data_IF_348154962366
#
_entry.id   IF_348154962366
#
_cell.length_a   1.000
_cell.length_b   1.000
_cell.length_c   1.000
_cell.angle_alpha   90.00
_cell.angle_beta   90.00
_cell.angle_gamma   90.00
#
_symmetry.space_group_name_H-M   'P 1'
#
loop_
_entity.id
_entity.type
_entity.pdbx_description
1 polymer ?
#
# COMPACT_ATOMS: atom_id res chain seq x y z
N UNK A 1 -44.22 12.55 24.41
CA UNK A 1 -43.21 12.06 23.50
C UNK A 1 -42.51 12.61 22.76
N UNK A 2 -41.14 13.69 22.65
CA UNK A 2 -40.88 14.44 22.39
C UNK A 2 -39.86 13.91 21.05
N UNK A 3 -40.50 14.44 19.73
CA UNK A 3 -39.68 14.40 18.59
C UNK A 3 -38.49 14.75 18.63
N UNK A 4 -37.31 14.61 18.81
CA UNK A 4 -35.96 14.93 18.93
C UNK A 4 -35.65 15.52 17.98
N UNK A 5 -35.98 17.04 17.97
CA UNK A 5 -35.59 18.00 16.38
C UNK A 5 -33.96 18.01 16.29
N UNK A 6 -33.30 17.08 15.25
CA UNK A 6 -32.13 17.38 14.75
C UNK A 6 -31.99 18.65 14.83
N UNK A 7 -31.01 19.54 15.24
CA UNK A 7 -30.85 20.90 14.78
C UNK A 7 -30.01 21.30 13.53
N UNK A 8 -30.81 21.99 12.80
CA UNK A 8 -30.04 22.30 11.53
C UNK A 8 -28.62 22.18 11.62
N UNK A 9 -27.58 22.49 12.49
CA UNK A 9 -26.35 22.49 12.47
C UNK A 9 -25.96 20.71 12.56
N UNK A 10 -26.49 20.25 12.97
CA UNK A 10 -26.08 18.85 12.76
C UNK A 10 -26.71 17.86 11.98
N UNK A 11 -27.61 18.60 10.87
CA UNK A 11 -27.60 17.65 9.35
C UNK A 11 -26.86 18.32 8.70
N UNK A 12 -26.52 19.63 8.88
CA UNK A 12 -25.49 20.48 8.19
C UNK A 12 -23.77 19.45 8.18
N UNK A 13 -23.66 19.63 9.60
CA UNK A 13 -21.88 18.51 9.58
C UNK A 13 -22.02 17.35 9.31
N UNK A 14 -23.40 16.76 9.29
CA UNK A 14 -23.33 15.30 8.98
C UNK A 14 -23.57 15.35 7.30
N UNK A 15 -24.20 16.14 6.67
CA UNK A 15 -24.29 16.47 4.96
C UNK A 15 -22.73 16.47 4.55
N UNK A 16 -21.77 17.70 5.15
CA UNK A 16 -20.24 18.01 4.85
C UNK A 16 -19.61 16.41 5.04
N UNK A 17 -20.01 15.72 6.70
CA UNK A 17 -19.12 14.55 6.41
C UNK A 17 -19.16 13.39 5.31
N UNK A 18 -20.84 13.18 4.89
CA UNK A 18 -20.57 12.73 4.07
C UNK A 18 -20.59 13.07 2.41
N UNK A 19 -20.76 14.57 2.12
CA UNK A 19 -19.71 14.50 1.04
C UNK A 19 -18.29 14.58 1.03
N UNK A 20 -17.52 14.34 1.77
CA UNK A 20 -16.02 14.37 2.36
C UNK A 20 -15.51 13.10 2.24
N UNK A 21 -16.52 12.20 2.80
CA UNK A 21 -16.87 10.82 2.24
C UNK A 21 -16.64 10.43 1.02
N UNK A 22 -17.58 10.94 0.55
CA UNK A 22 -18.21 10.61 -0.90
C UNK A 22 -16.91 11.30 -1.84
N UNK A 23 -16.39 12.15 -1.63
CA UNK A 23 -15.39 12.95 -2.90
C UNK A 23 -13.96 12.05 -2.58
N UNK A 24 -13.86 11.34 -1.58
CA UNK A 24 -12.84 10.71 -0.73
C UNK A 24 -13.22 9.47 -1.79
N UNK A 25 -14.43 8.56 -1.44
CA UNK A 25 -14.56 7.40 -2.31
C UNK A 25 -14.50 7.53 -3.98
N UNK A 26 -14.56 8.97 -4.12
CA UNK A 26 -15.02 8.96 -6.15
C UNK A 26 -13.23 9.16 -6.67
N UNK A 27 -12.77 9.66 -5.40
CA UNK A 27 -11.67 10.07 -5.96
C UNK A 27 -10.31 8.74 -5.60
N UNK A 28 -10.46 8.17 -4.93
CA UNK A 28 -9.96 6.84 -4.76
C UNK A 28 -10.57 5.62 -5.46
N UNK A 29 -11.96 5.74 -6.64
CA UNK A 29 -11.90 5.07 -7.51
C UNK A 29 -11.63 5.74 -8.88
N UNK A 30 -11.53 6.92 -9.08
CA UNK A 30 -10.70 8.03 -10.01
C UNK A 30 -9.39 7.11 -10.07
N UNK A 31 -8.45 6.64 -8.98
CA UNK A 31 -7.05 6.42 -8.65
C UNK A 31 -7.39 5.33 -9.47
N UNK A 32 -8.21 4.33 -8.51
CA UNK A 32 -8.44 2.85 -9.10
C UNK A 32 -8.36 2.95 -11.01
N UNK A 33 -9.37 3.69 -11.33
CA UNK A 33 -9.29 3.79 -12.47
C UNK A 33 -8.40 3.78 -13.48
N UNK A 34 -7.19 4.83 -13.27
CA UNK A 34 -6.00 4.68 -13.39
C UNK A 34 -4.88 4.22 -13.22
N UNK A 35 -5.47 3.39 -12.61
CA UNK A 35 -4.54 2.19 -11.92
C UNK A 35 -4.24 0.97 -13.15
N UNK A 36 -5.15 0.92 -13.98
CA UNK A 36 -5.63 -0.17 -15.02
C UNK A 36 -4.44 0.15 -16.50
N UNK A 37 -3.44 0.60 -16.38
CA UNK A 37 -2.72 1.05 -17.41
C UNK A 37 -1.46 0.23 -16.94
N UNK A 38 -1.20 -0.72 -16.08
CA UNK A 38 0.32 -1.39 -16.32
C UNK A 38 -0.14 -2.87 -17.20
N UNK A 39 -0.45 -2.72 -17.75
CA UNK A 39 -0.55 -3.93 -18.80
C UNK A 39 0.38 -4.44 -19.15
N UNK A 40 0.42 -5.95 -19.10
CA UNK A 40 2.06 -6.79 -19.02
C UNK A 40 2.11 -6.59 -20.61
N UNK A 41 1.41 -6.41 -21.31
CA UNK A 41 2.06 -6.02 -22.80
C UNK A 41 2.74 -4.77 -23.23
N UNK A 42 2.69 -3.52 -22.07
CA UNK A 42 3.41 -2.59 -22.57
C UNK A 42 4.22 -2.71 -21.46
N UNK A 43 4.43 -3.89 -20.33
CA UNK A 43 5.74 -3.99 -19.32
C UNK A 43 6.39 -4.66 -19.71
N UNK A 44 6.50 -5.20 -21.21
CA UNK A 44 7.53 -6.29 -21.54
C UNK A 44 9.15 -5.96 -21.83
N UNK A 45 9.07 -4.59 -21.83
CA UNK A 45 10.18 -3.78 -22.23
C UNK A 45 10.96 -3.04 -21.24
N UNK A 46 10.31 -3.28 -19.32
CA UNK A 46 10.66 -2.28 -18.70
C UNK A 46 11.58 -2.75 -17.64
N UNK A 47 12.24 -2.27 -16.84
CA UNK A 47 12.92 -2.84 -16.09
C UNK A 47 12.00 -3.30 -14.85
N UNK A 48 12.48 -4.19 -14.22
CA UNK A 48 11.74 -4.64 -12.80
C UNK A 48 11.80 -3.53 -11.68
N UNK A 49 12.39 -2.81 -12.09
CA UNK A 49 13.12 -1.15 -10.78
C UNK A 49 11.52 0.05 -11.50
N UNK A 50 11.59 -0.16 -12.92
CA UNK A 50 10.90 0.72 -13.53
C UNK A 50 9.17 0.21 -13.06
N UNK A 51 8.70 -0.74 -12.98
CA UNK A 51 7.50 -1.11 -12.27
C UNK A 51 7.83 -0.91 -11.47
N UNK A 52 8.66 -1.07 -10.48
CA UNK A 52 8.39 -0.54 -8.97
C UNK A 52 8.24 0.67 -8.82
N UNK A 53 9.38 1.33 -9.40
CA UNK A 53 8.71 2.99 -9.60
C UNK A 53 7.32 3.34 -9.83
N UNK A 54 7.01 3.14 -10.76
CA UNK A 54 5.48 3.31 -10.85
C UNK A 54 4.39 2.93 -10.14
N UNK A 55 4.67 1.50 -9.81
CA UNK A 55 3.82 0.92 -8.23
C UNK A 55 3.97 2.15 -7.30
N UNK A 56 5.08 2.51 -6.92
CA UNK A 56 5.31 3.19 -5.74
C UNK A 56 4.52 5.06 -5.82
N UNK A 57 4.67 5.12 -7.23
CA UNK A 57 4.33 6.43 -7.35
C UNK A 57 3.15 6.88 -7.21
N UNK A 58 2.16 5.53 -7.70
CA UNK A 58 0.76 5.46 -7.29
C UNK A 58 -0.01 5.37 -6.22
N UNK A 59 0.75 4.60 -5.36
CA UNK A 59 0.81 3.99 -3.91
C UNK A 59 0.70 5.12 -3.16
N UNK A 60 2.19 6.00 -3.74
CA UNK A 60 2.35 7.31 -2.68
C UNK A 60 1.26 8.97 -3.03
N UNK A 61 0.16 8.34 -4.21
CA UNK A 61 -0.82 9.29 -4.35
C UNK A 61 -2.45 9.03 -3.74
N UNK A 62 -2.31 7.68 -3.47
CA UNK A 62 -3.35 7.01 -2.83
C UNK A 62 -3.37 7.18 -1.24
N UNK A 63 -2.32 6.75 -0.89
CA UNK A 63 -1.92 7.16 0.38
C UNK A 63 -0.78 7.60 0.95
N UNK A 64 -0.64 9.05 2.02
CA UNK A 64 0.20 9.75 2.20
C UNK A 64 1.32 9.16 2.47
N UNK A 65 2.09 9.15 1.77
CA UNK A 65 3.68 8.06 2.17
C UNK A 65 4.69 9.24 2.62
N UNK A 66 5.87 8.99 3.66
CA UNK A 66 6.64 9.52 3.80
C UNK A 66 7.58 9.06 2.84
N UNK A 67 8.07 8.16 2.56
CA UNK A 67 9.09 6.86 1.91
C UNK A 67 8.35 5.73 1.56
N UNK A 68 9.20 4.78 0.74
CA UNK A 68 9.04 3.62 0.82
C UNK A 68 9.97 2.87 -0.11
N UNK A 69 10.36 1.36 -0.11
CA UNK A 69 10.54 0.23 -0.78
C UNK A 69 9.94 -0.75 -1.28
N UNK A 70 11.02 -1.24 -2.06
CA UNK A 70 10.31 -2.81 -2.60
C UNK A 70 11.47 -3.99 -2.10
N UNK A 71 11.32 -5.03 -1.64
CA UNK A 71 11.85 -6.12 -1.47
C UNK A 71 10.98 -7.64 -2.31
N UNK A 72 11.74 -7.83 -3.17
CA UNK A 72 11.61 -8.84 -3.79
C UNK A 72 12.70 -10.49 -3.53
N UNK A 73 11.19 -11.51 -4.03
CA UNK A 73 12.34 -12.79 -3.05
C UNK A 73 12.67 -13.05 -4.51
N UNK A 74 14.11 -13.72 -4.27
CA UNK A 74 14.68 -14.76 -5.19
C UNK A 74 14.32 -16.34 -4.90
N UNK A 75 13.35 -17.02 -5.73
CA UNK A 75 12.56 -18.17 -5.51
C UNK A 75 13.63 -19.18 -5.65
N UNK A 76 14.66 -18.88 -4.67
CA UNK A 76 15.17 -20.35 -4.35
C UNK A 76 15.47 -19.98 -2.48
N UNK A 77 15.86 -18.29 -2.19
CA UNK A 77 16.44 -18.15 -0.76
C UNK A 77 15.29 -17.22 0.12
N UNK A 78 15.07 -17.00 0.97
CA UNK A 78 14.35 -16.21 2.22
C UNK A 78 15.27 -15.05 2.10
N UNK A 79 15.92 -14.80 1.17
CA UNK A 79 16.91 -13.42 1.19
C UNK A 79 16.12 -12.24 0.69
N UNK A 80 15.06 -11.47 1.73
CA UNK A 80 14.84 -10.25 1.30
C UNK A 80 15.69 -8.72 0.23
N UNK A 81 15.50 -9.45 -1.14
CA UNK A 81 16.46 -7.91 -1.51
C UNK A 81 15.74 -6.93 -1.91
N UNK A 82 16.81 -6.17 -1.65
CA UNK A 82 15.93 -4.95 -2.11
C UNK A 82 15.72 -4.22 -3.85
N UNK A 83 15.23 -4.41 -4.10
CA UNK A 83 14.90 -4.09 -5.76
C UNK A 83 14.60 -2.46 -6.12
N UNK A 84 13.65 -1.68 -5.01
CA UNK A 84 13.87 -0.40 -5.44
C UNK A 84 13.40 0.34 -4.55
N UNK A 85 13.65 1.57 -3.87
CA UNK A 85 13.34 2.75 -3.27
C UNK A 85 13.38 3.90 -3.62
N UNK A 86 12.31 4.73 -2.82
CA UNK A 86 11.81 6.48 -3.15
C UNK A 86 13.15 6.64 -3.13
N UNK A 87 13.90 6.51 -1.95
CA UNK A 87 14.89 7.21 -1.35
C UNK A 87 15.88 6.79 -0.52
N UNK A 88 17.08 6.93 -0.33
CA UNK A 88 17.75 6.06 0.64
C UNK A 88 17.71 5.89 1.95
N UNK A 89 16.96 6.79 2.46
CA UNK A 89 16.94 7.49 3.60
C UNK A 89 15.60 5.97 4.07
N UNK A 90 14.70 5.45 3.16
CA UNK A 90 13.54 5.00 3.11
C UNK A 90 14.26 3.70 3.42
N UNK A 91 14.95 2.97 2.36
CA UNK A 91 15.46 1.41 2.24
C UNK A 91 16.72 1.51 3.79
N UNK A 92 17.00 2.77 4.28
CA UNK A 92 18.00 2.58 5.12
C UNK A 92 17.01 2.02 6.55
N UNK A 93 16.23 3.26 6.66
CA UNK A 93 15.07 2.83 7.88
C UNK A 93 14.36 1.42 8.16
N UNK A 94 13.87 1.34 6.55
CA UNK A 94 13.21 0.01 6.51
C UNK A 94 14.37 -1.30 6.72
N UNK A 95 15.73 -1.21 6.91
CA UNK A 95 16.60 -2.54 6.51
C UNK A 95 16.81 -2.53 8.33
N UNK A 96 16.73 -1.23 9.08
CA UNK A 96 17.16 -1.15 10.35
C UNK A 96 16.06 -2.36 10.86
N UNK A 97 14.83 -1.95 10.57
CA UNK A 97 13.40 -2.16 11.00
C UNK A 97 12.72 -3.83 10.50
N UNK A 98 13.34 -4.44 9.55
CA UNK A 98 13.45 -5.77 8.93
C UNK A 98 13.46 -6.30 9.75
N UNK A 99 15.02 -6.98 10.73
CA UNK A 99 14.85 -7.80 11.33
C UNK A 99 13.93 -7.93 12.35
N UNK A 100 13.30 -7.01 13.14
CA UNK A 100 12.40 -7.03 14.38
C UNK A 100 10.91 -7.30 13.42
N UNK A 101 10.87 -6.78 12.19
CA UNK A 101 9.35 -7.23 11.42
C UNK A 101 9.46 -9.07 11.20
N UNK A 102 11.10 -9.37 11.33
CA UNK A 102 10.44 -10.94 10.93
C UNK A 102 10.70 -11.44 12.28
N UNK A 103 11.65 -11.48 13.20
CA UNK A 103 11.23 -11.75 14.81
C UNK A 103 10.19 -12.13 14.52
N UNK A 104 8.76 -10.81 15.12
CA UNK A 104 8.06 -11.01 15.44
C UNK A 104 6.83 -11.26 14.50
N UNK A 105 7.44 -11.58 13.48
CA UNK A 105 6.36 -12.66 12.56
C UNK A 105 5.82 -11.88 12.21
N UNK A 106 5.79 -10.39 11.61
CA UNK A 106 4.93 -9.34 11.04
C UNK A 106 5.22 -9.44 9.53
N UNK A 107 6.46 -9.65 8.92
CA UNK A 107 6.18 -10.10 7.62
C UNK A 107 5.66 -11.24 6.59
N UNK A 108 5.90 -12.96 7.55
CA UNK A 108 5.92 -13.82 7.57
C UNK A 108 3.95 -13.67 7.40
N UNK A 109 3.43 -12.86 8.56
CA UNK A 109 1.97 -12.68 7.86
C UNK A 109 1.05 -12.02 7.00
N UNK A 110 2.01 -10.78 6.47
CA UNK A 110 1.58 -9.77 5.72
C UNK A 110 2.15 -10.79 4.43
N UNK A 111 2.92 -11.59 4.12
CA UNK A 111 3.53 -12.73 2.91
C UNK A 111 1.89 -13.68 2.73
N UNK A 112 1.69 -14.11 3.75
CA UNK A 112 0.23 -15.06 4.26
C UNK A 112 -0.95 -14.54 3.82
N UNK A 113 -1.24 -13.58 4.47
CA UNK A 113 -1.99 -13.21 3.87
C UNK A 113 -2.93 -11.97 2.88
N UNK A 114 -1.68 -12.08 2.00
CA UNK A 114 -1.57 -11.31 1.15
C UNK A 114 -3.00 -10.02 0.97
N UNK A 115 -2.52 -9.23 2.78
CA UNK A 115 -3.35 -8.38 2.83
C UNK A 115 -3.06 -6.84 3.20
N UNK A 116 -3.16 -6.01 2.80
CA UNK A 116 -2.45 -4.68 3.27
C UNK A 116 -2.16 -4.48 4.75
N UNK A 117 -1.81 -4.62 5.75
CA UNK A 117 -1.69 -3.96 7.29
C UNK A 117 -0.54 -2.84 7.44
N UNK A 118 -0.79 -2.34 8.33
CA UNK A 118 -0.70 -0.99 9.27
C UNK A 118 0.05 -1.83 10.59
N UNK A 119 1.28 -1.29 10.58
CA UNK A 119 2.11 -1.36 11.77
C UNK A 119 2.80 -0.32 12.24
N UNK A 120 3.32 -0.81 14.20
CA UNK A 120 3.90 0.62 14.41
C UNK A 120 5.31 0.05 14.43
N UNK A 121 6.13 1.19 13.47
CA UNK A 121 7.57 0.82 13.81
C UNK A 121 8.06 1.01 14.85
N UNK A 122 8.99 0.47 15.71
CA UNK A 122 10.25 0.92 16.75
C UNK A 122 11.16 2.37 16.72
N UNK A 123 10.84 2.89 15.20
CA UNK A 123 10.80 4.12 15.37
C UNK A 123 9.92 4.89 15.89
N UNK A 124 8.69 4.43 15.64
CA UNK A 124 7.72 5.65 16.40
C UNK A 124 6.79 5.91 15.43
N UNK A 125 7.11 5.48 13.62
CA UNK A 125 6.75 5.65 12.76
C UNK A 125 5.30 4.35 12.50
N UNK A 126 3.85 4.98 11.66
CA UNK A 126 3.35 3.86 11.28
C UNK A 126 3.77 3.11 9.47
N UNK A 127 3.97 2.06 9.76
CA UNK A 127 4.38 1.68 8.03
C UNK A 127 3.36 0.70 7.53
N UNK A 128 3.10 0.90 6.02
CA UNK A 128 1.99 0.49 5.73
C UNK A 128 2.78 -1.30 4.80
N UNK A 129 1.90 -2.16 5.18
CA UNK A 129 3.04 -3.36 4.28
C UNK A 129 1.90 -4.19 3.79
N UNK A 130 2.30 -4.52 2.49
CA UNK A 130 1.48 -5.19 1.21
C UNK A 130 2.36 -6.58 0.73
N UNK A 131 2.07 -7.67 0.35
CA UNK A 131 3.04 -8.46 -0.25
C UNK A 131 2.52 -8.50 -1.92
N UNK A 132 3.18 -8.36 -2.73
CA UNK A 132 3.21 -8.61 -4.12
C UNK A 132 3.36 -10.07 -4.27
N UNK A 133 1.92 -10.58 -4.30
CA UNK A 133 1.55 -12.00 -4.55
C UNK A 133 0.32 -12.02 -5.59
N UNK A 134 0.37 -13.75 -6.33
CA UNK A 134 -0.01 -13.89 -7.15
C UNK A 134 -0.32 -15.41 -6.80
N UNK A 135 -1.42 -15.79 -7.16
CA UNK A 135 -2.37 -17.29 -6.71
C UNK A 135 -1.21 -18.59 -7.26
N UNK A 136 -0.80 -18.68 -6.32
CA UNK A 136 0.76 -19.93 -5.96
C UNK A 136 2.07 -19.42 -5.62
N UNK A 137 2.24 -18.16 -5.36
CA UNK A 137 3.54 -17.34 -5.70
C UNK A 137 3.64 -16.05 -4.77
N UNK A 138 4.10 -15.82 -3.55
CA UNK A 138 4.72 -14.41 -3.18
C UNK A 138 6.47 -13.63 -3.82
N UNK A 139 5.92 -13.04 -4.58
CA UNK A 139 7.17 -12.20 -5.15
C UNK A 139 7.65 -10.99 -4.37
N UNK A 140 6.83 -10.36 -3.55
CA UNK A 140 8.19 -9.98 -2.76
C UNK A 140 7.19 -9.10 -1.72
N UNK A 141 7.65 -8.05 -1.34
CA UNK A 141 7.00 -7.15 -0.14
C UNK A 141 7.24 -5.84 -0.45
N UNK A 142 6.09 -5.10 -0.09
CA UNK A 142 6.13 -3.44 -0.06
C UNK A 142 6.26 -2.90 1.33
N UNK A 143 6.57 -1.73 1.05
CA UNK A 143 6.79 -1.09 2.82
C UNK A 143 7.22 0.28 2.31
N UNK A 144 6.01 0.59 2.73
CA UNK A 144 5.63 2.24 2.88
C UNK A 144 5.77 3.03 4.39
N UNK A 145 6.39 3.99 4.66
CA UNK A 145 6.52 4.54 5.19
C UNK A 145 5.50 5.90 5.58
N UNK A 146 4.70 5.83 5.98
CA UNK A 146 3.25 6.83 6.64
C UNK A 146 3.78 7.61 6.83
N UNK A 147 3.20 9.11 6.79
CA UNK A 147 3.82 10.39 6.60
C UNK A 147 2.83 10.55 7.78
N UNK A 148 1.47 10.56 7.74
CA UNK A 148 0.10 10.23 8.97
C UNK A 148 0.14 9.18 10.06
N UNK A 149 -0.93 9.26 10.72
CA UNK A 149 -1.27 7.99 11.22
C UNK A 149 -2.08 6.95 10.45
N UNK A 150 -2.00 5.76 10.98
CA UNK A 150 -2.51 5.15 9.77
C UNK A 150 -4.39 5.03 10.12
N UNK A 151 -4.97 5.70 11.02
CA UNK A 151 -6.26 5.97 11.05
C UNK A 151 -6.73 6.90 9.90
N UNK A 152 -5.50 7.74 9.18
CA UNK A 152 -5.93 8.64 8.26
C UNK A 152 -6.34 7.75 6.73
N UNK A 153 -5.83 6.41 6.65
CA UNK A 153 -5.91 5.24 5.51
C UNK A 153 -7.22 5.53 5.34
N UNK A 154 -8.24 5.86 4.35
CA UNK A 154 -9.75 5.11 3.82
C UNK A 154 -9.56 3.62 3.81
N UNK A 155 -10.31 3.22 3.83
CA UNK A 155 -10.47 1.59 3.67
C UNK A 155 -10.39 1.14 2.66
N UNK A 156 -11.29 2.08 1.72
CA UNK A 156 -10.96 1.84 0.30
C UNK A 156 -10.15 1.42 -0.03
N UNK A 157 -8.54 2.77 -0.09
CA UNK A 157 -7.78 2.72 -0.37
C UNK A 157 -7.33 1.63 0.38
N UNK A 158 -7.32 0.63 0.99
CA UNK A 158 -6.51 -0.81 1.51
C UNK A 158 -7.39 -1.64 0.06
N UNK A 159 -8.35 -2.39 -0.07
CA UNK A 159 -9.05 -2.38 -1.13
C UNK A 159 -8.30 -2.34 -2.29
N UNK A 160 -8.12 -1.41 -2.99
CA UNK A 160 -7.64 -0.33 -3.91
C UNK A 160 -5.91 -1.28 -4.51
N UNK A 161 -5.46 -0.50 -3.17
CA UNK A 161 -3.88 -1.01 -2.92
C UNK A 161 -3.88 -2.55 -3.51
N UNK A 162 -4.30 -3.48 -2.60
CA UNK A 162 -4.58 -4.95 -2.96
C UNK A 162 -4.43 -5.52 -3.98
N UNK A 163 -5.81 -4.68 -4.55
CA UNK A 163 -5.98 -5.03 -6.12
C UNK A 163 -4.88 -4.47 -6.71
N UNK A 164 -4.16 -3.43 -6.69
CA UNK A 164 -2.90 -2.72 -7.60
C UNK A 164 -1.55 -4.27 -7.16
N UNK A 165 -1.14 -4.40 -6.04
CA UNK A 165 -0.43 -4.80 -5.56
C UNK A 165 0.09 -6.31 -6.27
N UNK A 166 -1.45 -7.33 -6.89
CA UNK A 166 -1.69 -8.24 -6.56
C UNK A 166 -1.53 -8.10 -8.54
N UNK A 167 -2.24 -7.16 -9.29
CA UNK A 167 -1.79 -6.93 -10.34
C UNK A 167 -0.44 -6.75 -10.72
N UNK A 168 0.69 -5.97 -9.79
CA UNK A 168 2.15 -5.92 -9.95
C UNK A 168 2.67 -7.36 -10.11
N UNK A 169 2.45 -8.08 -8.70
CA UNK A 169 2.78 -9.07 -8.96
C UNK A 169 2.63 -10.17 -9.68
N UNK A 170 1.41 -9.57 -10.61
CA UNK A 170 1.42 -11.19 -12.00
C UNK A 170 1.73 -10.36 -12.96
N UNK A 171 2.40 -9.03 -13.26
CA UNK A 171 3.03 -8.64 -14.43
C UNK A 171 4.81 -9.43 -13.72
N UNK A 172 4.82 -9.13 -12.90
CA UNK A 172 6.11 -9.73 -11.93
C UNK A 172 6.35 -11.42 -12.71
N UNK A 173 5.24 -11.82 -12.00
CA UNK A 173 5.89 -13.21 -12.07
C UNK A 173 6.04 -13.71 -13.87
N UNK A 174 5.37 -13.07 -14.54
CA UNK A 174 5.31 -13.25 -15.69
C UNK A 174 6.01 -13.26 -16.58
N UNK A 175 7.13 -13.10 -16.14
CA UNK A 175 8.51 -12.24 -16.54
C UNK A 175 10.00 -13.35 -16.61
#
# INVERSE_FOLDING_TARGET
MEKQFLTLEKLQDRITSMEEERWAVANALDVALKINDIRPDAAADDSVESILAHCYNRTAKLIDLKGGAFYIFSGEDVEFKLSYADRPESAALIEKELPALIDDGTIAWTVQTERAITVRLNSGVDAFLHALATPGRTMGVFFGILRDKKENILDISYAILSMYFSQVGGVLQNR
#
